data_IF_264314139223
#
_entry.id   IF_264314139223
#
_cell.length_a   1.000
_cell.length_b   1.000
_cell.length_c   1.000
_cell.angle_alpha   90.00
_cell.angle_beta   90.00
_cell.angle_gamma   90.00
#
_symmetry.space_group_name_H-M   'P 1'
#
loop_
_entity.id
_entity.type
_entity.pdbx_description
1 polymer ?
#
# COMPACT_ATOMS: atom_id res chain seq x y z
N UNK A 1 18.27 3.00 -18.77
CA UNK A 1 17.53 3.16 -18.00
C UNK A 1 16.41 3.67 -17.93
N UNK A 2 15.69 3.38 -17.51
CA UNK A 2 14.18 4.68 -17.34
C UNK A 2 14.66 5.26 -16.40
N UNK A 3 14.63 6.89 -16.46
CA UNK A 3 14.44 7.78 -15.31
C UNK A 3 13.86 7.22 -13.92
N UNK A 4 13.63 7.49 -13.05
CA UNK A 4 13.17 7.09 -11.97
C UNK A 4 12.50 8.63 -11.80
N UNK A 5 11.10 8.27 -11.75
CA UNK A 5 10.54 9.90 -11.26
C UNK A 5 9.77 9.52 -10.02
N UNK A 6 10.67 10.48 -9.23
CA UNK A 6 10.38 10.45 -7.55
C UNK A 6 9.17 11.43 -7.29
N UNK A 7 7.69 11.33 -7.24
CA UNK A 7 7.10 12.57 -6.59
C UNK A 7 7.28 12.82 -5.37
N UNK A 8 6.66 13.94 -4.90
CA UNK A 8 6.99 14.57 -3.73
C UNK A 8 6.81 13.77 -2.35
N UNK A 9 5.28 12.98 -2.72
CA UNK A 9 4.79 11.86 -1.94
C UNK A 9 5.66 10.60 -2.13
N UNK A 10 6.28 10.02 -2.99
CA UNK A 10 7.36 9.00 -2.62
C UNK A 10 8.12 9.42 -1.96
N UNK A 11 9.22 10.78 -1.97
CA UNK A 11 9.77 10.83 -1.09
C UNK A 11 9.50 11.21 -0.04
N UNK A 12 8.69 11.60 0.56
CA UNK A 12 8.13 11.31 1.81
C UNK A 12 7.97 9.98 2.22
N UNK A 13 7.30 9.02 1.51
CA UNK A 13 7.24 7.75 1.88
C UNK A 13 8.64 7.43 2.01
N UNK A 14 9.44 7.64 1.22
CA UNK A 14 11.36 7.09 1.44
C UNK A 14 12.24 7.41 2.51
N UNK A 15 11.77 9.03 2.53
CA UNK A 15 12.38 9.32 4.00
C UNK A 15 12.06 8.67 5.56
N UNK A 16 10.16 8.40 5.38
CA UNK A 16 9.64 7.19 6.57
C UNK A 16 10.44 6.05 7.11
N UNK A 17 10.35 5.30 5.48
CA UNK A 17 10.73 4.21 5.50
C UNK A 17 12.47 4.13 6.04
N UNK A 18 12.92 5.01 5.34
CA UNK A 18 14.36 5.04 5.82
C UNK A 18 14.59 5.41 7.08
N UNK A 19 13.41 6.17 8.39
CA UNK A 19 14.19 6.24 9.42
C UNK A 19 13.92 4.96 10.04
N UNK A 20 12.50 4.34 9.66
CA UNK A 20 12.15 3.43 10.11
C UNK A 20 12.93 1.87 10.13
N UNK A 21 13.64 1.84 8.93
CA UNK A 21 14.66 0.85 8.52
C UNK A 21 16.06 1.12 8.77
N UNK A 22 16.26 2.30 8.86
CA UNK A 22 17.87 3.02 8.92
C UNK A 22 18.36 2.23 7.83
N UNK A 23 17.90 1.74 6.61
CA UNK A 23 18.28 1.35 5.04
C UNK A 23 17.82 2.17 4.19
N UNK A 24 18.46 3.28 3.64
CA UNK A 24 17.89 4.09 1.86
C UNK A 24 17.62 2.87 1.12
N UNK A 25 18.45 2.29 0.84
CA UNK A 25 18.65 1.05 -0.37
C UNK A 25 17.11 0.72 -0.28
N UNK A 26 16.67 -0.06 0.76
CA UNK A 26 15.56 -0.59 1.43
C UNK A 26 14.41 0.31 1.10
N UNK A 27 14.40 1.57 1.68
CA UNK A 27 13.37 2.69 1.68
C UNK A 27 13.01 3.30 0.03
N UNK A 28 14.01 3.28 -0.75
CA UNK A 28 13.61 3.52 -1.77
C UNK A 28 13.06 2.51 -2.81
N UNK A 29 13.58 1.23 -2.64
CA UNK A 29 12.73 0.33 -3.13
C UNK A 29 11.11 0.10 -2.91
N UNK A 30 10.91 0.58 -1.66
CA UNK A 30 9.95 -0.42 -0.74
C UNK A 30 8.53 1.27 -1.55
N UNK A 31 9.20 2.35 -1.16
CA UNK A 31 8.72 3.80 -1.87
C UNK A 31 8.07 3.78 -3.06
N UNK A 32 9.17 3.00 -3.98
CA UNK A 32 8.61 2.75 -5.41
C UNK A 32 7.21 1.29 -5.51
N UNK A 33 7.63 0.52 -4.88
CA UNK A 33 6.66 -0.60 -4.85
C UNK A 33 5.27 0.22 -4.19
N UNK A 34 5.06 0.65 -3.31
CA UNK A 34 3.93 1.89 -2.72
C UNK A 34 2.97 2.01 -4.10
N UNK A 35 4.41 2.76 -4.64
CA UNK A 35 3.76 3.51 -5.94
C UNK A 35 2.75 2.70 -6.73
N UNK A 36 3.84 1.62 -6.92
CA UNK A 36 3.04 0.86 -8.00
C UNK A 36 1.98 0.13 -7.79
N UNK A 37 1.78 -0.24 -6.75
CA UNK A 37 0.75 -0.72 -5.41
C UNK A 37 -0.44 -0.05 -5.51
N UNK A 38 -0.20 1.36 -5.17
CA UNK A 38 -1.76 2.44 -5.33
C UNK A 38 -2.01 2.29 -6.59
N UNK A 39 -1.61 2.56 -7.76
CA UNK A 39 -1.85 2.42 -9.34
C UNK A 39 -2.56 1.22 -9.18
N UNK A 40 -2.53 0.40 -9.23
CA UNK A 40 -3.10 -0.94 -9.22
C UNK A 40 -4.45 -0.98 -8.35
N UNK A 41 -4.22 -0.39 -7.37
CA UNK A 41 -5.13 -0.72 -6.58
C UNK A 41 -6.59 0.65 -7.16
N UNK A 42 -5.80 1.63 -7.44
CA UNK A 42 -6.53 2.61 -8.23
C UNK A 42 -7.74 2.08 -9.37
N UNK A 43 -6.97 1.01 -10.67
CA UNK A 43 -7.22 0.74 -11.47
C UNK A 43 -8.22 -0.92 -11.13
N UNK A 44 -8.32 -1.22 -10.09
CA UNK A 44 -8.72 -2.25 -9.90
C UNK A 44 -8.11 -3.05 -8.56
N UNK A 45 -8.35 -4.76 -8.94
CA UNK A 45 -8.04 -5.59 -7.56
C UNK A 45 -5.93 -5.75 -7.70
N UNK A 46 -5.49 -5.44 -6.54
CA UNK A 46 -4.43 -6.06 -6.09
C UNK A 46 -3.87 -6.79 -5.43
N UNK A 47 -3.04 -7.44 -6.04
CA UNK A 47 -2.35 -8.84 -4.70
C UNK A 47 -1.06 -8.06 -4.63
N UNK A 48 -1.15 -8.68 -3.58
CA UNK A 48 0.11 -8.01 -2.19
C UNK A 48 0.60 -8.72 -1.00
N UNK A 49 1.60 -8.65 -0.60
CA UNK A 49 2.23 -9.27 0.28
C UNK A 49 2.81 -8.17 1.41
N UNK A 50 2.71 -8.32 3.02
CA UNK A 50 2.85 -7.08 3.94
C UNK A 50 3.35 -8.10 5.55
N UNK A 51 4.01 -7.36 6.39
CA UNK A 51 3.74 -8.21 7.37
C UNK A 51 2.92 -7.66 8.37
N UNK A 52 2.17 -7.87 9.08
CA UNK A 52 1.53 -7.86 9.96
C UNK A 52 2.25 -7.13 11.10
N UNK A 53 1.88 -6.28 12.36
CA UNK A 53 2.50 -5.92 13.45
C UNK A 53 2.79 -7.15 14.21
N UNK A 54 2.26 -7.93 14.47
CA UNK A 54 2.53 -9.15 15.37
C UNK A 54 3.70 -10.12 14.45
N UNK A 55 4.40 -9.94 13.25
CA UNK A 55 5.19 -10.45 12.79
C UNK A 55 4.58 -11.36 11.83
N UNK A 56 3.22 -11.59 11.33
CA UNK A 56 2.30 -12.43 10.38
C UNK A 56 2.51 -11.72 9.48
N UNK A 57 2.96 -12.92 8.26
CA UNK A 57 2.77 -12.51 6.75
C UNK A 57 1.16 -12.70 6.48
N UNK A 58 1.04 -11.56 5.31
CA UNK A 58 -0.13 -11.50 5.33
C UNK A 58 -0.90 -11.01 3.61
N UNK A 59 -0.98 -12.33 3.20
CA UNK A 59 -1.38 -12.00 1.72
C UNK A 59 -2.57 -11.16 1.23
N UNK A 60 -3.18 -10.42 0.64
CA UNK A 60 -3.99 -9.45 0.52
C UNK A 60 -4.51 -9.42 -0.88
N UNK A 61 -5.57 -9.17 -1.00
CA UNK A 61 -6.16 -8.99 -2.17
C UNK A 61 -7.20 -7.55 -1.90
N UNK A 62 -6.94 -6.27 -2.54
CA UNK A 62 -7.55 -5.29 -2.00
C UNK A 62 -7.57 -4.24 -3.20
N UNK A 63 -8.45 -2.77 -2.73
CA UNK A 63 -8.64 -2.05 -4.04
C UNK A 63 -8.67 -0.21 -3.56
N UNK A 64 -8.55 0.57 -4.43
CA UNK A 64 -8.70 1.64 -3.89
C UNK A 64 -10.21 1.90 -5.00
N UNK A 65 -10.37 1.58 -5.64
CA UNK A 65 -11.29 2.07 -6.42
C UNK A 65 -12.86 1.86 -6.34
N UNK A 66 -13.92 2.79 -5.84
CA UNK A 66 -14.63 3.12 -5.48
C UNK A 66 -15.70 1.94 -6.11
N UNK A 67 -15.79 1.72 -7.23
CA UNK A 67 -16.66 1.12 -8.08
C UNK A 67 -16.42 -0.35 -7.50
N UNK A 68 -15.30 -0.75 -7.47
CA UNK A 68 -15.07 -2.06 -7.23
C UNK A 68 -14.98 -2.41 -5.96
N UNK A 69 -14.68 -1.50 -4.66
CA UNK A 69 -15.08 -1.58 -3.37
C UNK A 69 -16.53 -1.69 -2.84
N UNK A 70 -17.55 -0.94 -3.83
CA UNK A 70 -19.16 -1.02 -3.84
C UNK A 70 -19.54 -2.37 -3.92
N UNK A 71 -19.06 -2.96 -4.67
CA UNK A 71 -19.37 -4.39 -4.98
C UNK A 71 -19.51 -5.71 -3.74
N UNK A 72 -18.24 -4.96 -3.22
CA UNK A 72 -18.09 -6.08 -2.01
C UNK A 72 -18.69 -5.94 -0.56
N UNK A 73 -19.07 -4.43 -0.34
CA UNK A 73 -19.74 -3.65 1.37
C UNK A 73 -21.05 -2.81 0.84
N UNK A 74 -21.79 -2.72 1.77
CA UNK A 74 -23.07 -2.48 1.98
C UNK A 74 -23.04 -0.35 1.92
N UNK A 75 -21.36 -0.12 1.67
CA UNK A 75 -21.76 1.23 1.14
C UNK A 75 -21.22 2.79 2.58
N UNK A 76 -20.75 1.64 3.23
CA UNK A 76 -20.21 2.38 4.43
C UNK A 76 -19.00 2.13 5.12
N UNK A 77 -17.93 3.31 4.67
CA UNK A 77 -16.47 3.23 4.42
C UNK A 77 -15.64 4.13 3.33
N UNK A 78 -15.08 4.89 3.80
CA UNK A 78 -14.05 5.33 2.76
C UNK A 78 -12.70 5.19 3.14
N UNK A 79 -11.97 5.43 2.03
CA UNK A 79 -10.53 5.11 2.19
C UNK A 79 -9.94 6.05 3.12
N UNK A 80 -9.12 5.81 3.92
CA UNK A 80 -8.01 6.98 5.08
C UNK A 80 -6.77 6.75 4.85
N UNK A 81 -6.03 7.19 4.17
CA UNK A 81 -4.41 7.40 4.40
C UNK A 81 -3.60 7.91 5.58
N UNK A 82 -3.88 7.31 6.30
CA UNK A 82 -3.01 7.98 7.39
C UNK A 82 -1.20 8.44 7.07
N UNK A 83 -0.97 9.24 7.80
CA UNK A 83 0.58 9.54 7.24
C UNK A 83 1.35 8.17 8.19
N UNK A 84 2.18 7.64 7.30
CA UNK A 84 2.94 6.69 7.28
C UNK A 84 2.30 5.07 6.66
N UNK A 85 0.89 4.91 6.61
CA UNK A 85 0.24 4.15 5.75
C UNK A 85 -0.35 4.38 4.96
N UNK A 86 -0.53 3.19 3.77
CA UNK A 86 -1.21 2.54 3.17
C UNK A 86 -3.07 2.43 2.96
N UNK A 87 -4.02 2.79 3.17
CA UNK A 87 -5.50 2.10 3.53
C UNK A 87 -5.51 1.65 2.00
N UNK A 88 -6.31 0.34 2.07
CA UNK A 88 -6.63 -0.03 0.73
C UNK A 88 -8.56 -1.13 1.39
N UNK A 89 -8.98 -1.13 0.43
CA UNK A 89 -10.66 -2.26 0.81
C UNK A 89 -10.11 -3.67 0.35
N UNK A 90 -10.01 -4.07 1.44
CA UNK A 90 -9.93 -5.62 1.54
C UNK A 90 -11.19 -6.61 0.82
N UNK A 91 -10.57 -6.89 -0.23
CA UNK A 91 -11.78 -7.97 -0.90
C UNK A 91 -12.76 -9.10 -0.15
N UNK A 92 -11.79 -9.74 0.29
CA UNK A 92 -11.78 -11.20 1.29
C UNK A 92 -12.57 -10.70 2.38
N UNK A 93 -11.93 -9.43 3.45
CA UNK A 93 -12.94 -9.41 4.55
C UNK A 93 -14.16 -8.45 4.20
N UNK A 94 -14.41 -7.37 3.22
CA UNK A 94 -15.32 -7.24 2.92
C UNK A 94 -14.89 -5.59 3.68
N UNK A 95 -13.82 -5.12 3.99
CA UNK A 95 -13.68 -4.09 5.01
C UNK A 95 -11.55 -3.24 4.77
N UNK A 96 -12.41 -2.00 5.11
CA UNK A 96 -11.04 -0.97 4.89
C UNK A 96 -9.81 -1.30 5.98
N UNK A 97 -9.05 -1.83 5.49
CA UNK A 97 -7.62 -1.70 6.31
C UNK A 97 -6.28 -0.51 5.53
N UNK A 98 -5.30 -1.34 6.10
CA UNK A 98 -4.08 -0.39 6.47
C UNK A 98 -2.65 -1.04 6.77
N UNK A 99 -1.86 -1.15 5.72
CA UNK A 99 -0.52 -1.30 6.07
C UNK A 99 0.72 -0.03 6.49
N UNK A 100 1.82 -0.30 7.18
CA UNK A 100 2.88 0.53 7.42
C UNK A 100 3.42 0.69 5.92
N UNK A 101 4.01 1.25 5.63
CA UNK A 101 5.12 1.59 4.45
C UNK A 101 6.63 0.71 4.29
N UNK A 102 6.75 0.51 5.42
CA UNK A 102 7.78 -0.32 5.91
C UNK A 102 7.36 -1.36 5.52
N UNK A 103 5.94 -2.25 5.82
CA UNK A 103 5.83 -3.65 6.00
C UNK A 103 5.83 -4.01 4.78
N UNK A 104 5.56 -3.33 3.46
CA UNK A 104 5.24 -3.89 2.15
C UNK A 104 6.60 -5.42 1.87
N UNK A 105 6.22 -6.26 1.58
CA UNK A 105 7.38 -7.15 0.90
C UNK A 105 7.25 -7.43 -0.49
N UNK A 106 5.96 -7.78 -1.22
CA UNK A 106 5.82 -7.78 -2.45
C UNK A 106 4.51 -7.24 -2.98
N UNK A 107 4.58 -7.13 -4.46
CA UNK A 107 3.53 -6.22 -4.89
C UNK A 107 3.10 -7.53 -6.07
N UNK A 108 2.45 -8.41 -6.44
CA UNK A 108 1.91 -9.58 -7.84
C UNK A 108 1.76 -8.84 -9.38
#
# INVERSE_FOLDING_TARGET
MNALIITDTTAVRMNVIAQRTQNLLVAGAKAMMIESLKEKLRNGVAHFIFIKKNGEVREAFGTTNAAVAAKYTNGNGCSREYFKTTAYFDIEKGEWRSFRWESLVKVF
#
